data_IF_266552692689
#
_entry.id   IF_266552692689
#
_cell.length_a   1.000
_cell.length_b   1.000
_cell.length_c   1.000
_cell.angle_alpha   90.00
_cell.angle_beta   90.00
_cell.angle_gamma   90.00
#
_symmetry.space_group_name_H-M   'P 1'
#
loop_
_entity.id
_entity.type
_entity.pdbx_description
1 polymer ?
#
# COMPACT_ATOMS: atom_id res chain seq x y z
N UNK A 1 12.39 31.52 -29.13
CA UNK A 1 11.73 30.24 -28.58
C UNK A 1 12.56 29.80 -26.79
N UNK A 2 11.92 30.33 -26.02
CA UNK A 2 12.43 30.56 -24.80
C UNK A 2 12.36 29.25 -24.16
N UNK A 3 13.65 28.84 -23.83
CA UNK A 3 14.08 27.58 -23.33
C UNK A 3 14.08 27.59 -21.91
N UNK A 4 12.38 27.07 -20.93
CA UNK A 4 12.40 27.29 -19.74
C UNK A 4 13.23 25.76 -19.22
N UNK A 5 14.41 26.52 -18.98
CA UNK A 5 14.92 25.11 -18.28
C UNK A 5 14.67 25.35 -16.79
N UNK A 6 13.68 24.23 -16.30
CA UNK A 6 13.11 24.47 -14.56
C UNK A 6 14.74 23.80 -14.00
N UNK A 7 15.45 24.54 -13.31
CA UNK A 7 16.12 24.55 -12.27
C UNK A 7 15.87 23.54 -11.55
N UNK A 8 16.71 22.68 -11.40
CA UNK A 8 16.39 21.38 -10.47
C UNK A 8 16.96 22.58 -9.24
N UNK A 9 16.17 22.10 -7.96
CA UNK A 9 16.38 22.36 -6.21
C UNK A 9 17.70 22.31 -6.11
N UNK A 10 18.15 23.28 -5.47
CA UNK A 10 19.43 22.79 -5.06
C UNK A 10 19.65 21.63 -3.38
N UNK A 11 19.98 20.37 -3.59
CA UNK A 11 19.86 19.42 -2.98
C UNK A 11 18.87 19.19 -3.51
N UNK A 12 18.44 18.53 -4.37
CA UNK A 12 16.93 17.03 -4.70
C UNK A 12 17.12 16.32 -5.93
N UNK A 13 17.04 15.66 -4.81
CA UNK A 13 17.30 13.83 -5.46
C UNK A 13 15.69 13.37 -6.02
N UNK A 14 16.42 12.21 -6.73
CA UNK A 14 15.17 11.31 -7.72
C UNK A 14 14.48 10.46 -6.93
N UNK A 15 13.22 10.28 -6.07
CA UNK A 15 13.05 9.12 -5.20
C UNK A 15 13.60 7.49 -5.50
N UNK A 16 13.36 7.40 -6.91
CA UNK A 16 13.51 5.91 -7.75
C UNK A 16 15.21 6.02 -7.15
N UNK A 17 16.00 6.91 -6.44
CA UNK A 17 17.37 6.47 -6.09
C UNK A 17 17.45 6.47 -4.57
N UNK A 18 16.25 6.34 -3.89
CA UNK A 18 16.86 6.54 -2.21
C UNK A 18 16.55 4.72 -1.62
N UNK A 19 17.08 4.70 -1.26
CA UNK A 19 16.96 3.32 -0.20
C UNK A 19 16.07 2.93 0.26
N UNK A 20 15.31 1.70 0.26
CA UNK A 20 14.33 1.23 1.42
C UNK A 20 14.25 1.29 2.42
N UNK A 21 13.03 1.64 3.08
CA UNK A 21 13.35 2.39 4.09
C UNK A 21 13.34 3.53 4.28
N UNK A 22 13.65 4.30 3.19
CA UNK A 22 14.07 6.10 3.41
C UNK A 22 12.32 6.40 3.85
N UNK A 23 12.54 7.58 4.58
CA UNK A 23 11.24 8.70 4.69
C UNK A 23 10.79 9.54 3.55
N UNK A 24 9.60 9.98 3.39
CA UNK A 24 9.39 10.37 2.35
C UNK A 24 7.92 11.47 3.02
N UNK A 25 8.22 12.74 3.28
CA UNK A 25 6.73 13.57 4.12
C UNK A 25 6.24 13.81 3.09
N UNK A 26 4.79 13.46 2.90
CA UNK A 26 3.76 13.88 2.11
C UNK A 26 2.56 14.74 2.52
N UNK A 27 2.44 15.60 2.23
CA UNK A 27 0.94 16.48 2.31
C UNK A 27 -0.46 15.62 2.11
N UNK A 28 -1.07 15.54 3.19
CA UNK A 28 -2.55 14.46 3.33
C UNK A 28 -3.25 15.85 3.96
N UNK A 29 -4.58 16.08 3.31
CA UNK A 29 -4.83 17.48 4.25
C UNK A 29 -4.15 18.12 4.53
N UNK A 30 -3.36 19.12 3.78
CA UNK A 30 -2.04 20.25 4.34
C UNK A 30 -1.27 19.48 4.95
N UNK A 31 -1.38 18.41 5.72
CA UNK A 31 -0.41 17.85 6.86
C UNK A 31 0.39 16.94 6.15
N UNK A 32 1.33 17.54 6.68
CA UNK A 32 2.74 16.27 6.62
C UNK A 32 2.85 15.01 6.84
N UNK A 33 3.11 13.68 6.47
CA UNK A 33 2.24 12.58 6.70
C UNK A 33 3.39 11.74 6.20
N UNK A 34 4.68 10.93 7.69
CA UNK A 34 5.64 9.85 6.54
C UNK A 34 5.06 9.07 6.08
N UNK A 35 6.24 8.57 4.78
CA UNK A 35 5.47 7.30 4.04
C UNK A 35 6.92 6.62 4.13
N UNK A 36 6.80 5.53 3.77
CA UNK A 36 8.38 4.88 3.85
C UNK A 36 8.34 3.77 2.30
N UNK A 37 9.41 4.35 1.76
CA UNK A 37 10.07 3.68 0.56
C UNK A 37 10.01 2.41 0.76
N UNK A 38 9.38 1.36 0.43
CA UNK A 38 8.88 0.04 0.34
C UNK A 38 9.89 -1.07 -0.58
N UNK A 39 9.90 -0.90 -1.84
CA UNK A 39 10.55 -1.26 -3.00
C UNK A 39 10.78 -0.12 -3.94
N UNK A 40 11.63 -0.78 -4.62
CA UNK A 40 12.19 0.01 -5.86
C UNK A 40 11.68 -0.86 -6.51
N UNK A 41 11.19 -0.47 -8.18
CA UNK A 41 10.62 -1.31 -9.52
C UNK A 41 9.72 -2.06 -9.54
N UNK A 42 9.21 -3.01 -10.48
CA UNK A 42 8.34 -4.23 -10.18
C UNK A 42 9.08 -4.72 -8.80
N UNK A 43 8.40 -5.22 -7.74
CA UNK A 43 8.61 -6.16 -6.76
C UNK A 43 8.54 -7.86 -7.03
N UNK A 44 9.72 -8.10 -6.74
CA UNK A 44 10.22 -9.38 -6.99
C UNK A 44 10.32 -9.41 -8.44
N UNK A 45 10.80 -8.48 -9.51
CA UNK A 45 10.34 -9.04 -10.98
C UNK A 45 9.26 -9.62 -11.35
N UNK A 46 8.63 -9.78 -10.80
CA UNK A 46 7.23 -10.20 -11.20
C UNK A 46 6.22 -9.90 -12.17
N UNK A 47 6.22 -10.58 -13.42
CA UNK A 47 5.45 -10.43 -14.44
C UNK A 47 4.12 -10.17 -14.56
N UNK A 48 3.38 -10.77 -13.23
CA UNK A 48 1.72 -10.64 -12.91
C UNK A 48 1.45 -8.80 -12.48
N UNK A 49 2.53 -7.98 -12.16
CA UNK A 49 2.44 -6.96 -12.06
C UNK A 49 2.20 -5.94 -13.53
N UNK A 50 1.35 -5.03 -13.50
CA UNK A 50 1.30 -4.43 -15.03
C UNK A 50 2.17 -3.51 -14.97
N UNK A 51 1.67 -2.51 -15.71
CA UNK A 51 2.08 -0.69 -16.06
C UNK A 51 1.91 -0.26 -14.65
N UNK A 52 2.77 1.23 -14.31
CA UNK A 52 3.14 1.99 -13.40
C UNK A 52 3.55 0.92 -12.33
N UNK A 53 3.89 -0.15 -11.93
CA UNK A 53 4.66 -0.85 -10.87
C UNK A 53 6.12 -0.58 -11.25
N UNK A 54 6.34 -0.20 -11.90
CA UNK A 54 8.03 -0.02 -11.98
C UNK A 54 8.76 1.45 -11.65
N UNK A 55 7.93 1.97 -10.50
CA UNK A 55 8.10 2.69 -10.01
C UNK A 55 8.73 2.87 -8.13
N UNK A 56 8.65 4.15 -7.59
CA UNK A 56 9.03 3.87 -6.05
C UNK A 56 8.29 3.55 -5.14
N UNK A 57 7.78 2.72 -4.80
CA UNK A 57 6.71 1.87 -3.75
C UNK A 57 6.52 2.44 -2.68
N UNK A 58 5.86 3.44 -2.19
CA UNK A 58 5.30 4.29 -0.78
C UNK A 58 4.66 3.32 -0.49
N UNK A 59 4.91 3.59 1.30
CA UNK A 59 3.64 2.86 2.09
C UNK A 59 3.23 3.91 3.39
N UNK A 60 2.27 4.43 3.52
CA UNK A 60 1.79 5.35 4.71
C UNK A 60 2.36 4.12 6.04
N UNK A 61 3.43 5.40 6.90
CA UNK A 61 4.23 4.41 8.25
C UNK A 61 3.18 4.67 8.98
N UNK A 62 1.54 5.46 9.26
CA UNK A 62 0.79 5.08 10.12
C UNK A 62 -0.06 4.46 9.61
N UNK A 63 -1.27 4.47 9.54
CA UNK A 63 -3.12 3.89 9.58
C UNK A 63 -3.46 5.55 9.43
N UNK A 64 -3.99 5.63 8.23
CA UNK A 64 -4.48 7.47 7.96
C UNK A 64 -6.13 7.17 8.59
N UNK A 65 -6.83 6.28 8.98
CA UNK A 65 -8.20 6.13 9.08
C UNK A 65 -8.43 4.89 9.74
N UNK A 66 -9.70 4.58 10.02
CA UNK A 66 -10.34 3.11 10.13
C UNK A 66 -11.39 2.79 9.51
N UNK A 67 -11.57 2.10 8.63
CA UNK A 67 -12.79 1.47 8.43
C UNK A 67 -12.82 -0.13 7.78
N UNK A 68 -14.21 0.00 8.01
CA UNK A 68 -14.51 -1.98 7.74
C UNK A 68 -14.11 -2.49 6.14
N UNK A 69 -13.39 -3.62 5.90
CA UNK A 69 -12.99 -4.17 4.28
C UNK A 69 -14.20 -4.09 4.05
N UNK A 70 -15.63 -4.65 4.21
CA UNK A 70 -16.44 -4.71 3.26
C UNK A 70 -17.85 -4.01 3.88
N UNK A 71 -19.01 -3.44 3.63
CA UNK A 71 -19.98 -2.63 4.51
C UNK A 71 -21.40 -3.87 5.07
N UNK A 72 -21.58 -3.23 5.96
CA UNK A 72 -21.81 -3.89 6.97
C UNK A 72 -23.28 -5.10 6.47
N UNK A 73 -23.50 -5.16 5.45
CA UNK A 73 -24.58 -6.47 4.74
C UNK A 73 -23.68 -7.18 4.08
N UNK A 74 -22.89 -7.47 4.36
CA UNK A 74 -22.03 -8.31 4.11
C UNK A 74 -21.76 -9.91 4.95
N UNK A 75 -22.65 -10.15 5.66
CA UNK A 75 -22.73 -11.10 6.53
C UNK A 75 -23.74 -12.16 6.00
N UNK A 76 -24.05 -12.33 4.83
CA UNK A 76 -25.53 -12.82 4.10
C UNK A 76 -24.59 -13.99 3.24
N UNK A 77 -23.38 -14.68 3.20
CA UNK A 77 -22.61 -15.91 2.84
C UNK A 77 -22.34 -15.89 1.35
N UNK A 78 -22.53 -14.43 0.63
CA UNK A 78 -21.79 -14.33 -0.35
C UNK A 78 -20.30 -14.33 -0.32
N UNK A 79 -19.78 -15.45 -1.01
CA UNK A 79 -18.67 -16.04 -0.56
C UNK A 79 -17.00 -14.97 -1.17
N UNK A 80 -17.42 -13.67 -1.95
CA UNK A 80 -17.07 -12.95 -2.93
C UNK A 80 -17.16 -11.84 -3.63
N UNK A 81 -16.68 -10.53 -2.49
CA UNK A 81 -16.54 -9.44 -3.05
C UNK A 81 -15.09 -9.33 -3.24
N UNK A 82 -14.88 -9.23 -4.55
CA UNK A 82 -13.62 -8.41 -4.79
C UNK A 82 -12.99 -7.57 -4.06
N UNK A 83 -11.48 -7.25 -4.00
CA UNK A 83 -10.77 -6.21 -3.79
C UNK A 83 -11.47 -5.25 -3.98
N UNK A 84 -11.66 -4.98 -5.58
CA UNK A 84 -12.00 -3.81 -6.14
C UNK A 84 -13.30 -3.59 -5.95
N UNK A 85 -14.04 -4.58 -5.32
CA UNK A 85 -15.78 -3.80 -4.67
C UNK A 85 -15.84 -3.60 -3.15
N UNK A 86 -14.49 -3.60 -2.66
CA UNK A 86 -14.55 -3.48 -0.74
C UNK A 86 -14.69 -1.95 -0.82
N UNK A 87 -14.89 -1.79 0.43
CA UNK A 87 -15.23 -0.68 1.05
C UNK A 87 -13.76 -0.08 1.30
N UNK A 88 -13.02 -0.65 1.75
CA UNK A 88 -11.45 -0.64 1.72
C UNK A 88 -10.58 0.09 0.68
N UNK A 89 -10.82 -0.77 -1.06
CA UNK A 89 -10.86 -0.40 -1.94
C UNK A 89 -11.24 1.36 -2.49
N UNK A 90 -12.69 1.47 -2.20
CA UNK A 90 -13.31 2.55 -2.09
C UNK A 90 -12.73 3.90 -0.98
N UNK A 91 -11.92 3.92 -0.22
CA UNK A 91 -11.80 4.73 1.07
C UNK A 91 -10.60 4.88 0.57
N UNK A 92 -9.45 4.08 -0.05
CA UNK A 92 -8.17 4.56 -0.91
C UNK A 92 -8.61 5.24 -1.83
N UNK A 93 -8.77 4.66 -3.03
CA UNK A 93 -8.97 5.81 -4.62
C UNK A 93 -9.84 6.49 -4.45
N UNK A 94 -10.83 6.95 -3.58
CA UNK A 94 -11.67 8.37 -3.61
C UNK A 94 -11.21 9.24 -2.41
N UNK A 95 -11.63 8.47 -1.29
CA UNK A 95 -11.62 9.81 -0.07
C UNK A 95 -10.25 9.77 0.57
N UNK A 96 -8.99 8.50 0.17
CA UNK A 96 -7.66 9.03 0.34
C UNK A 96 -7.14 9.63 -0.60
N UNK A 97 -7.03 9.05 -1.43
CA UNK A 97 -6.76 10.30 -3.29
C UNK A 97 -7.33 11.13 -2.92
N UNK A 98 -8.30 11.87 -2.51
CA UNK A 98 -9.12 13.35 -2.80
C UNK A 98 -8.12 14.03 -1.82
N UNK A 99 -7.63 13.54 -0.68
CA UNK A 99 -6.52 14.41 0.53
C UNK A 99 -5.34 14.84 0.25
N UNK A 100 -4.62 14.12 -1.00
CA UNK A 100 -3.48 13.67 -1.03
C UNK A 100 -3.33 15.48 -1.95
N UNK A 101 -2.14 16.18 -1.77
CA UNK A 101 -1.86 17.45 -2.61
C UNK A 101 -2.10 17.02 -3.86
N UNK A 102 -2.01 18.31 -4.67
CA UNK A 102 -2.28 18.04 -6.29
C UNK A 102 -0.47 17.23 -6.62
N UNK A 103 0.24 18.42 -6.00
CA UNK A 103 1.84 17.50 -6.54
C UNK A 103 1.89 16.03 -5.84
N UNK A 104 1.50 15.39 -4.96
CA UNK A 104 1.46 13.83 -4.77
C UNK A 104 1.13 13.73 -5.36
N UNK A 105 -0.44 14.28 -5.91
CA UNK A 105 -1.20 13.21 -7.24
C UNK A 105 -0.70 13.27 -8.35
N UNK A 106 -0.10 14.37 -9.18
CA UNK A 106 0.80 14.77 -10.18
C UNK A 106 2.31 13.29 -10.38
N UNK A 107 1.97 13.39 -9.05
CA UNK A 107 4.11 12.29 -9.10
C UNK A 107 3.43 10.23 -8.69
N UNK A 108 2.09 10.54 -8.79
CA UNK A 108 1.60 8.87 -8.71
C UNK A 108 1.27 8.23 -9.68
N UNK A 109 1.93 7.00 -10.28
CA UNK A 109 1.28 6.33 -11.17
C UNK A 109 -0.12 5.56 -11.21
N UNK A 110 -0.37 5.64 -12.26
CA UNK A 110 -1.83 4.40 -11.77
C UNK A 110 -1.15 3.09 -12.04
N UNK A 111 -1.21 2.45 -11.04
CA UNK A 111 -0.19 0.92 -10.88
C UNK A 111 -1.34 -0.13 -11.03
N UNK A 112 -0.71 -0.92 -11.94
CA UNK A 112 -1.90 -2.08 -12.14
C UNK A 112 -1.57 -3.00 -11.12
N UNK A 113 -1.79 -3.47 -10.29
CA UNK A 113 -1.81 -4.10 -8.93
C UNK A 113 -2.59 -5.73 -9.12
N UNK A 114 -1.20 -6.75 -8.83
CA UNK A 114 -1.77 -7.59 -9.08
C UNK A 114 -2.72 -7.73 -7.50
N UNK A 115 -4.63 -8.48 -8.21
CA UNK A 115 -5.41 -9.24 -6.79
C UNK A 115 -6.08 -10.33 -7.36
N UNK A 116 -6.37 -10.85 -6.38
CA UNK A 116 -6.93 -12.32 -6.83
C UNK A 116 -8.29 -12.15 -6.74
N UNK A 117 -9.08 -12.84 -7.46
CA UNK A 117 -10.50 -13.00 -8.10
C UNK A 117 -11.25 -13.98 -7.02
N UNK A 118 -12.51 -14.04 -7.32
CA UNK A 118 -13.30 -15.12 -6.36
C UNK A 118 -13.17 -16.65 -6.86
N UNK A 119 -12.27 -16.70 -8.13
CA UNK A 119 -12.68 -18.11 -9.23
C UNK A 119 -10.66 -18.39 -9.13
N UNK A 120 -10.16 -17.68 -7.73
CA UNK A 120 -9.12 -18.01 -7.84
C UNK A 120 -7.97 -17.41 -8.56
N UNK A 121 -8.53 -17.25 -9.62
CA UNK A 121 -7.25 -15.79 -10.79
C UNK A 121 -6.93 -14.73 -10.04
N UNK A 122 -5.98 -14.85 -10.67
CA UNK A 122 -5.12 -13.44 -10.79
C UNK A 122 -5.47 -12.02 -11.50
N UNK A 123 -6.15 -10.99 -11.27
CA UNK A 123 -6.05 -9.94 -12.23
C UNK A 123 -5.07 -8.79 -11.94
N UNK A 124 -5.02 -7.80 -12.80
CA UNK A 124 -4.51 -6.53 -12.83
C UNK A 124 -5.86 -5.61 -12.67
N UNK A 125 -5.39 -4.34 -11.99
CA UNK A 125 -6.37 -4.08 -11.34
C UNK A 125 -5.92 -2.81 -11.14
N UNK A 126 -6.03 -1.42 -11.81
CA UNK A 126 -5.35 -0.44 -11.72
C UNK A 126 -6.19 0.87 -10.74
N UNK A 127 -4.98 1.46 -9.71
CA UNK A 127 -5.26 1.56 -8.93
C UNK A 127 -4.43 2.96 -8.86
N UNK A 128 -4.57 4.26 -8.02
CA UNK A 128 -3.73 5.21 -7.78
C UNK A 128 -3.18 4.90 -6.16
N UNK A 129 -4.06 4.69 -5.73
CA UNK A 129 -4.01 3.99 -3.70
C UNK A 129 -4.59 2.65 -3.98
N UNK A 130 -3.93 1.96 -2.90
CA UNK A 130 -4.37 0.25 -3.01
C UNK A 130 -3.87 -0.02 -1.35
N UNK A 131 -4.06 -0.92 -0.88
CA UNK A 131 -3.41 -2.14 0.47
C UNK A 131 -2.72 -2.82 -0.09
N UNK A 132 -1.79 -2.74 0.76
CA UNK A 132 -0.46 -3.78 0.60
C UNK A 132 -1.27 -5.33 0.21
N UNK A 133 -0.97 -6.30 -0.55
CA UNK A 133 -1.19 -7.81 -0.28
C UNK A 133 -0.40 -8.25 1.08
N UNK A 134 -1.54 -9.57 1.49
CA UNK A 134 -0.12 -10.75 1.75
C UNK A 134 1.15 -10.99 2.17
N UNK A 135 1.39 -11.22 0.92
CA UNK A 135 2.80 -11.67 -0.06
C UNK A 135 3.62 -10.16 0.18
N UNK A 136 3.03 -9.32 -0.68
CA UNK A 136 3.91 -7.53 -0.17
C UNK A 136 4.23 -7.79 1.02
N UNK A 137 3.72 -7.68 2.27
CA UNK A 137 4.11 -7.35 3.55
C UNK A 137 5.22 -8.92 4.22
N UNK A 138 5.47 -9.53 3.32
CA UNK A 138 6.58 -10.50 3.64
C UNK A 138 5.67 -11.81 4.43
N UNK A 139 4.41 -12.01 4.69
CA UNK A 139 3.79 -13.35 5.33
C UNK A 139 4.00 -14.49 3.94
N UNK A 140 4.44 -15.47 4.43
CA UNK A 140 4.71 -16.78 3.62
C UNK A 140 2.73 -16.86 3.90
N UNK A 141 2.49 -18.19 2.37
CA UNK A 141 1.19 -18.57 2.74
C UNK A 141 1.44 -20.14 3.30
N UNK A 142 1.20 -20.98 4.49
CA UNK A 142 1.40 -22.03 5.34
C UNK A 142 0.96 -23.13 5.04
N UNK A 143 -0.37 -23.07 4.28
CA UNK A 143 -0.78 -24.47 3.47
C UNK A 143 -1.02 -24.19 1.93
N UNK A 144 -1.29 -25.15 1.41
CA UNK A 144 -1.67 -25.45 -0.03
C UNK A 144 -2.97 -24.65 -0.23
N UNK A 145 -3.39 -23.22 0.06
CA UNK A 145 -4.78 -22.84 -0.61
C UNK A 145 -4.54 -22.85 -1.74
N UNK A 146 -4.82 -23.44 -2.71
CA UNK A 146 -6.01 -23.39 -3.58
C UNK A 146 -6.32 -22.10 -4.16
N UNK A 147 -4.77 -21.07 -4.82
CA UNK A 147 -5.51 -20.19 -5.16
C UNK A 147 -5.19 -18.70 -5.29
N UNK A 148 -4.54 -18.69 -3.46
CA UNK A 148 -4.67 -17.15 -2.43
C UNK A 148 -3.16 -16.73 -2.54
N UNK A 149 -1.61 -17.70 -2.78
CA UNK A 149 -0.55 -17.30 -3.49
C UNK A 149 0.00 -16.33 -4.16
N UNK A 150 -0.81 -15.73 -4.98
CA UNK A 150 -0.59 -15.14 -6.34
C UNK A 150 -1.02 -13.55 -6.39
N UNK A 151 -1.47 -12.85 -5.02
CA UNK A 151 -1.73 -11.20 -5.38
C UNK A 151 -0.63 -10.79 -5.23
N UNK A 152 0.51 -10.77 -5.42
CA UNK A 152 2.09 -9.89 -5.40
C UNK A 152 3.25 -10.73 -5.56
N UNK A 153 4.36 -10.15 -4.77
CA UNK A 153 5.60 -10.31 -4.55
C UNK A 153 6.07 -9.58 -3.48
N UNK A 154 6.50 -10.33 -2.75
CA UNK A 154 6.78 -9.40 -1.12
C UNK A 154 7.79 -8.29 -1.57
N UNK A 155 7.60 -7.13 -0.93
CA UNK A 155 8.19 -5.85 -0.72
C UNK A 155 9.66 -6.25 0.02
N UNK A 156 10.57 -5.24 -0.66
CA UNK A 156 12.21 -5.12 0.28
C UNK A 156 12.23 -4.57 1.21
N UNK A 157 11.41 -4.10 1.83
CA UNK A 157 11.10 -3.51 2.72
C UNK A 157 10.97 -4.47 4.15
N UNK A 158 9.95 -5.36 3.90
CA UNK A 158 9.72 -6.69 4.46
C UNK A 158 10.82 -7.76 4.61
N UNK A 159 10.85 -8.31 5.65
CA UNK A 159 11.25 -9.80 5.30
C UNK A 159 9.82 -10.77 5.36
N UNK A 160 10.88 -12.23 4.39
CA UNK A 160 9.71 -12.92 4.18
C UNK A 160 9.54 -14.05 5.94
N UNK A 161 8.15 -14.02 6.65
CA UNK A 161 8.21 -14.55 7.69
C UNK A 161 6.97 -14.88 8.33
N UNK A 162 6.18 -15.74 8.58
CA UNK A 162 5.15 -15.73 9.51
C UNK A 162 5.05 -15.36 10.99
N UNK A 163 6.58 -15.24 11.35
CA UNK A 163 6.20 -14.63 12.42
C UNK A 163 5.89 -13.01 12.56
N UNK A 164 6.06 -12.74 14.60
CA UNK A 164 5.66 -11.03 14.17
C UNK A 164 6.65 -10.17 14.05
N UNK A 165 6.64 -9.36 13.37
CA UNK A 165 7.54 -8.32 12.67
C UNK A 165 7.45 -7.08 12.75
N UNK A 166 8.20 -6.00 13.41
CA UNK A 166 8.34 -4.41 13.71
C UNK A 166 8.22 -3.74 12.72
N UNK A 167 8.46 -4.37 11.57
CA UNK A 167 8.69 -3.52 10.47
C UNK A 167 6.80 -3.43 9.59
N UNK A 168 6.03 -4.24 10.38
CA UNK A 168 4.25 -4.28 9.98
C UNK A 168 3.54 -3.54 10.83
N UNK A 169 4.19 -3.28 12.07
CA UNK A 169 3.44 -2.51 13.09
C UNK A 169 2.87 -1.11 12.29
N UNK A 170 2.20 -0.75 12.73
CA UNK A 170 1.74 0.55 11.95
C UNK A 170 0.56 1.35 13.61
N UNK A 171 0.80 2.79 13.82
CA UNK A 171 -0.04 3.17 14.93
C UNK A 171 -0.98 3.90 14.37
N UNK A 172 -1.97 4.44 15.32
CA UNK A 172 -3.37 4.99 15.17
C UNK A 172 -3.00 5.89 16.14
N UNK A 173 -2.89 7.04 15.81
CA UNK A 173 -2.91 8.01 17.08
C UNK A 173 -1.49 8.12 18.01
N UNK A 174 -0.88 7.88 17.99
CA UNK A 174 0.57 7.39 18.75
C UNK A 174 0.40 5.70 19.16
N UNK A 175 -0.54 5.34 18.91
CA UNK A 175 -0.57 3.57 19.51
C UNK A 175 -0.97 2.72 18.43
N UNK A 176 0.00 1.48 18.49
CA UNK A 176 -0.61 0.00 18.04
C UNK A 176 -1.30 0.03 17.48
N UNK A 177 -1.42 0.04 16.23
CA UNK A 177 -3.19 -0.78 15.56
C UNK A 177 -3.54 -1.66 14.22
N UNK A 178 -4.44 -2.64 14.99
CA UNK A 178 -4.07 -3.28 13.27
C UNK A 178 -4.43 -2.41 12.20
N UNK A 179 -4.43 -3.34 10.83
CA UNK A 179 -4.66 -2.58 9.29
C UNK A 179 -5.03 -3.65 8.60
N UNK A 180 -6.13 -3.40 7.43
CA UNK A 180 -6.28 -4.21 6.53
C UNK A 180 -5.05 -4.39 5.61
N UNK A 181 -5.08 -5.61 5.04
CA UNK A 181 -4.53 -5.99 3.44
C UNK A 181 -5.71 -6.25 2.86
N UNK A 182 -4.95 -6.21 1.44
CA UNK A 182 -5.95 -6.50 0.47
C UNK A 182 -6.60 -7.84 -0.04
N UNK A 183 -5.48 -8.80 0.79
CA UNK A 183 -5.61 -10.06 0.52
C UNK A 183 -6.78 -10.83 1.54
N UNK A 184 -7.38 -11.82 1.18
CA UNK A 184 -8.28 -12.16 1.90
C UNK A 184 -8.07 -13.85 2.22
N UNK A 185 -8.70 -14.32 3.08
CA UNK A 185 -8.19 -15.92 3.82
C UNK A 185 -9.44 -16.66 2.84
N UNK A 186 -9.27 -17.86 2.76
CA UNK A 186 -9.99 -18.63 2.98
C UNK A 186 -11.16 -18.64 3.95
N UNK A 187 -12.43 -17.99 3.22
CA UNK A 187 -14.00 -18.37 3.73
C UNK A 187 -14.76 -16.99 3.23
N UNK A 188 -16.06 -17.18 3.63
CA UNK A 188 -16.28 -15.64 3.51
C UNK A 188 -16.90 -14.59 4.44
N UNK A 189 -16.05 -14.19 3.43
CA UNK A 189 -16.96 -12.13 4.19
C UNK A 189 -15.50 -12.19 5.07
N UNK A 190 -14.42 -12.42 5.08
CA UNK A 190 -13.23 -12.10 5.65
C UNK A 190 -12.21 -11.51 5.29
N UNK A 191 -10.98 -10.71 5.55
CA UNK A 191 -10.12 -10.19 5.31
C UNK A 191 -8.93 -10.00 6.31
N UNK A 192 -7.44 -10.46 5.40
CA UNK A 192 -6.15 -10.43 6.33
C UNK A 192 -6.20 -9.01 6.73
N UNK A 193 -5.80 -8.94 8.03
CA UNK A 193 -5.40 -7.84 8.69
C UNK A 193 -3.64 -7.99 9.46
N UNK A 194 -2.80 -6.84 9.54
CA UNK A 194 -1.32 -7.30 10.54
C UNK A 194 -1.89 -7.01 11.61
N UNK A 195 -1.50 -7.72 12.72
CA UNK A 195 -2.06 -7.32 14.06
C UNK A 195 -0.88 -6.45 15.15
N UNK A 196 -1.78 -5.35 16.04
CA UNK A 196 -0.78 -4.66 16.82
C UNK A 196 0.84 -5.45 17.08
N UNK A 197 0.79 -6.25 17.47
CA UNK A 197 2.69 -7.12 16.86
C UNK A 197 2.91 -6.87 15.83
N UNK A 198 2.60 -7.05 14.26
CA UNK A 198 2.89 -7.12 13.36
C UNK A 198 2.94 -9.00 13.21
N UNK A 199 2.11 -9.34 13.76
CA UNK A 199 1.47 -10.38 13.32
C UNK A 199 0.23 -10.64 12.02
N UNK A 200 -0.31 -11.90 11.95
CA UNK A 200 -1.56 -11.94 10.83
C UNK A 200 -2.90 -12.60 11.29
N UNK A 201 -3.54 -12.10 11.47
CA UNK A 201 -5.00 -12.90 11.56
C UNK A 201 -6.08 -12.54 10.85
N UNK A 202 -6.97 -13.71 10.51
CA UNK A 202 -8.64 -13.19 9.60
C UNK A 202 -9.30 -12.33 10.81
N UNK A 203 -9.58 -11.42 10.18
CA UNK A 203 -10.88 -10.81 10.99
C UNK A 203 -11.87 -10.98 10.17
N UNK A 204 -13.26 -10.80 10.51
CA UNK A 204 -14.75 -10.32 9.89
C UNK A 204 -14.72 -8.74 9.00
N UNK A 205 -15.00 -9.26 7.64
CA UNK A 205 -15.18 -8.07 6.68
C UNK A 205 -15.99 -6.85 7.29
N UNK A 206 -16.66 -6.96 8.26
CA UNK A 206 -17.68 -5.85 9.01
C UNK A 206 -16.82 -5.23 10.40
N UNK A 207 -15.51 -5.73 10.24
CA UNK A 207 -15.03 -5.42 11.84
C UNK A 207 -14.25 -4.06 11.20
N UNK A 208 -13.80 -3.74 12.21
CA UNK A 208 -13.06 -2.39 11.85
C UNK A 208 -11.89 -2.41 11.94
N UNK A 209 -10.92 -1.99 11.34
CA UNK A 209 -9.36 -2.08 11.51
C UNK A 209 -8.74 -0.84 10.70
N UNK A 210 -7.43 -0.89 11.05
CA UNK A 210 -6.69 0.64 10.33
C UNK A 210 -6.50 0.46 8.35
N UNK A 211 -6.93 1.66 8.24
CA UNK A 211 -6.71 1.83 6.61
C UNK A 211 -5.42 2.47 6.25
N UNK A 212 -4.12 1.70 5.59
CA UNK A 212 -2.84 2.04 5.61
C UNK A 212 -2.53 2.09 4.05
N UNK A 213 -2.46 3.52 3.40
CA UNK A 213 -2.62 3.57 2.05
C UNK A 213 -0.92 3.19 2.04
N UNK A 214 -1.04 2.56 0.31
CA UNK A 214 0.02 2.28 -0.41
C UNK A 214 -0.27 2.98 -1.78
N UNK A 215 0.55 3.50 -2.41
CA UNK A 215 0.76 3.54 -4.15
C UNK A 215 2.17 3.39 -4.39
N UNK A 216 2.90 3.86 -5.82
CA UNK A 216 3.96 4.15 -6.24
C UNK A 216 4.22 5.14 -7.22
N UNK A 217 5.20 5.67 -6.65
CA UNK A 217 5.64 7.20 -7.64
C UNK A 217 6.43 7.06 -8.39
N UNK A 218 5.98 7.95 -9.47
CA UNK A 218 7.04 8.20 -10.65
C UNK A 218 8.51 8.64 -9.71
N UNK A 219 9.52 7.47 -10.62
CA UNK A 219 11.07 7.45 -10.12
C UNK A 219 11.37 8.30 -9.90
N UNK A 220 11.45 9.69 -11.45
CA UNK A 220 11.88 10.81 -11.72
C UNK A 220 11.32 12.18 -10.71
N UNK A 221 10.29 11.37 -9.51
CA UNK A 221 10.13 12.52 -8.77
C UNK A 221 11.20 13.06 -8.11
N UNK A 222 11.17 14.26 -8.11
CA UNK A 222 12.28 14.68 -6.75
C UNK A 222 11.49 15.25 -5.74
N UNK A 223 12.34 15.52 -4.65
CA UNK A 223 11.70 15.55 -2.89
C UNK A 223 13.42 16.37 -3.20
N UNK A 224 13.20 16.81 -1.88
CA UNK A 224 14.04 17.86 -1.19
C UNK A 224 14.61 16.96 0.04
N UNK A 225 15.73 16.73 0.11
CA UNK A 225 16.90 16.53 1.67
C UNK A 225 16.24 17.03 2.67
N UNK A 226 15.73 16.64 3.63
CA UNK A 226 15.73 18.18 5.11
C UNK A 226 16.57 17.04 6.28
N UNK A 227 16.57 17.71 7.10
CA UNK A 227 17.30 17.11 8.53
C UNK A 227 16.64 15.68 9.03
N UNK A 228 17.76 14.96 9.14
CA UNK A 228 17.18 13.55 9.72
C UNK A 228 16.94 12.33 8.88
N UNK A 229 18.13 12.50 7.58
CA UNK A 229 17.47 11.79 6.45
C UNK A 229 15.88 11.96 5.96
N UNK A 230 15.11 12.76 6.41
CA UNK A 230 13.73 12.51 5.83
C UNK A 230 13.58 13.49 5.00
N UNK A 231 12.75 12.85 3.95
CA UNK A 231 12.86 13.54 2.51
C UNK A 231 11.38 14.33 1.63
N UNK A 232 11.17 15.43 1.46
CA UNK A 232 9.75 16.25 1.48
C UNK A 232 9.45 16.47 -0.11
N UNK A 233 8.66 15.99 -0.47
CA UNK A 233 7.33 15.78 -1.86
C UNK A 233 7.00 17.41 -1.51
N UNK A 234 7.53 18.63 -1.72
CA UNK A 234 7.52 20.18 -1.95
C UNK A 234 6.85 19.91 -3.11
#
# INVERSE_FOLDING_TARGET
>A
MICNIKRRPAGGVKVGTLDVGSIIQIAVDGVMKNFIVVNQGVPGNNSRYGTGCDGTWMLMQDCSDTDSMYGPNTSGGKRTIPYSYSKLDTAMNTTFYARLSDKAKSAIFPAQIVVVDNDATYQKLERYVFALSLIETGFFQSEPMESIDYDGAKLEYFQMTNDASPLRISNKNGVAHEWWMRSRPNGVGSGWVVTKNGGRTGWGGSSVAGVRPAFVLDPETIVTKGSNNIYTLA
#
